data_IF_335002381014
#
_entry.id   IF_335002381014
#
_cell.length_a   1.000
_cell.length_b   1.000
_cell.length_c   1.000
_cell.angle_alpha   90.00
_cell.angle_beta   90.00
_cell.angle_gamma   90.00
#
_symmetry.space_group_name_H-M   'P 1'
#
loop_
_entity.id
_entity.type
_entity.pdbx_description
1 polymer ?
#
# COMPACT_ATOMS: atom_id res chain seq x y z
N UNK A 1 -20.25 -3.85 1.81
CA UNK A 1 -18.79 -3.42 1.84
C UNK A 1 -18.82 -2.63 3.38
N UNK A 2 -17.65 -2.89 4.03
CA UNK A 2 -17.80 -1.85 5.61
C UNK A 2 -16.72 -0.62 5.30
N UNK A 3 -17.68 0.29 5.78
CA UNK A 3 -17.20 1.75 5.73
C UNK A 3 -16.24 1.86 7.15
N UNK A 4 -14.76 2.35 6.34
CA UNK A 4 -13.45 2.45 7.35
C UNK A 4 -13.08 4.04 7.09
N UNK A 5 -12.65 4.03 8.04
CA UNK A 5 -11.65 5.39 8.28
C UNK A 5 -10.30 5.32 7.34
N UNK A 6 -9.69 6.57 6.93
CA UNK A 6 -8.62 6.41 6.45
C UNK A 6 -7.30 5.89 6.97
N UNK A 7 -7.59 6.40 8.29
CA UNK A 7 -6.64 6.10 9.38
C UNK A 7 -6.44 4.68 9.46
N UNK A 8 -7.85 3.71 9.74
CA UNK A 8 -7.81 2.46 9.61
C UNK A 8 -7.36 1.74 8.47
N UNK A 9 -7.81 2.21 7.00
CA UNK A 9 -7.39 1.75 5.75
C UNK A 9 -6.11 1.95 5.83
N UNK A 10 -5.38 2.76 6.16
CA UNK A 10 -4.11 3.01 5.93
C UNK A 10 -3.14 1.82 7.35
N UNK A 11 -3.71 1.83 8.21
CA UNK A 11 -3.06 0.71 9.24
C UNK A 11 -3.50 -1.02 8.27
N UNK A 12 -4.13 -1.29 7.87
CA UNK A 12 -4.49 -1.93 6.87
C UNK A 12 -3.76 -2.82 6.00
N UNK A 13 -3.13 -1.51 5.27
CA UNK A 13 -2.82 -1.76 4.13
C UNK A 13 -1.50 -1.80 4.47
N UNK A 14 -0.98 -1.17 5.13
CA UNK A 14 0.45 -1.36 5.84
C UNK A 14 0.82 -2.30 6.44
N UNK A 15 -0.10 -3.12 7.33
CA UNK A 15 -0.16 -4.42 7.56
C UNK A 15 0.16 -5.12 5.97
N UNK A 16 -0.74 -5.61 5.61
CA UNK A 16 -0.78 -6.57 4.08
C UNK A 16 0.52 -5.82 3.51
N UNK A 17 1.06 -5.20 3.46
CA UNK A 17 2.43 -4.77 2.52
C UNK A 17 3.77 -5.40 3.26
N UNK A 18 3.61 -4.96 4.69
CA UNK A 18 4.65 -6.03 5.46
C UNK A 18 4.63 -7.04 5.41
N UNK A 19 3.52 -8.02 5.25
CA UNK A 19 3.27 -9.24 5.73
C UNK A 19 3.79 -9.60 4.44
N UNK A 20 3.54 -9.01 3.03
CA UNK A 20 4.03 -9.16 1.61
C UNK A 20 5.49 -9.24 1.98
N UNK A 21 5.73 -7.86 2.08
CA UNK A 21 7.56 -8.12 2.51
C UNK A 21 8.26 -9.20 3.24
N UNK A 22 7.55 -9.46 3.89
CA UNK A 22 8.32 -10.75 5.00
C UNK A 22 8.36 -11.81 4.00
N UNK A 23 7.36 -12.20 3.26
CA UNK A 23 6.76 -13.56 2.49
C UNK A 23 8.26 -13.10 1.25
N UNK A 24 8.35 -12.17 1.15
CA UNK A 24 9.16 -12.10 0.26
C UNK A 24 11.00 -11.83 0.01
N UNK A 25 11.60 -12.89 -0.74
CA UNK A 25 12.95 -12.98 0.00
C UNK A 25 13.48 -11.39 -0.19
N UNK A 26 14.93 -11.00 0.36
CA UNK A 26 15.62 -9.57 0.65
C UNK A 26 15.42 -9.13 -0.92
N UNK A 27 16.31 -9.62 -1.82
CA UNK A 27 16.46 -9.42 -2.66
C UNK A 27 15.15 -8.76 -3.91
N UNK A 28 14.24 -9.39 -3.48
CA UNK A 28 13.51 -8.59 -4.27
C UNK A 28 12.56 -7.76 -3.61
N UNK A 29 12.49 -7.05 -2.11
CA UNK A 29 11.72 -6.14 -1.60
C UNK A 29 12.43 -4.69 -2.68
N UNK A 30 13.58 -5.13 -2.70
CA UNK A 30 14.08 -3.71 -3.40
C UNK A 30 13.83 -3.38 -4.98
N UNK A 31 13.45 -4.70 -5.41
CA UNK A 31 12.51 -4.56 -6.98
C UNK A 31 11.23 -4.20 -6.73
N UNK A 32 11.79 -2.92 -8.04
CA UNK A 32 10.28 -2.28 -8.46
C UNK A 32 8.95 -3.20 -9.19
N UNK A 33 8.42 -3.83 -8.51
CA UNK A 33 6.95 -4.25 -8.92
C UNK A 33 6.03 -3.70 -8.92
N UNK A 34 5.90 -2.91 -8.23
CA UNK A 34 4.45 -2.23 -8.56
C UNK A 34 4.18 -0.72 -8.99
N UNK A 35 3.44 -0.23 -10.34
CA UNK A 35 3.17 0.28 -10.83
C UNK A 35 2.12 1.37 -10.55
N UNK A 36 3.03 2.88 -9.87
CA UNK A 36 1.57 3.76 -9.70
C UNK A 36 2.13 4.92 -10.67
N UNK A 37 0.89 5.43 -11.35
CA UNK A 37 0.99 6.46 -12.34
C UNK A 37 2.30 6.80 -13.20
N UNK A 38 2.53 5.23 -13.72
CA UNK A 38 3.73 5.25 -14.32
C UNK A 38 5.45 5.31 -14.20
N UNK A 39 5.30 5.48 -12.16
CA UNK A 39 6.31 5.01 -12.06
C UNK A 39 6.27 3.86 -11.26
N UNK A 40 7.59 2.89 -11.17
CA UNK A 40 7.75 2.43 -10.82
C UNK A 40 8.02 2.34 -9.23
N UNK A 41 8.07 1.39 -8.35
CA UNK A 41 7.76 1.67 -6.85
C UNK A 41 8.07 -0.09 -6.52
N UNK A 42 9.41 -0.08 -6.01
CA UNK A 42 9.28 -0.91 -4.66
C UNK A 42 8.75 -1.23 -3.41
N UNK A 43 8.40 -2.30 -2.78
CA UNK A 43 7.65 -2.66 -1.96
C UNK A 43 7.73 -1.43 -0.99
N UNK A 44 9.13 -1.35 -0.33
CA UNK A 44 9.70 -0.25 0.26
C UNK A 44 9.41 1.05 0.34
N UNK A 45 9.34 1.63 -1.18
CA UNK A 45 8.98 2.89 -1.56
C UNK A 45 7.64 2.88 -1.35
N UNK A 46 7.16 2.39 -1.76
CA UNK A 46 5.44 1.96 -1.33
C UNK A 46 4.96 2.37 0.18
N UNK A 47 5.28 1.30 1.04
CA UNK A 47 5.67 1.85 2.32
C UNK A 47 5.83 3.01 2.50
N UNK A 48 6.96 3.30 2.40
CA UNK A 48 7.29 4.75 2.90
C UNK A 48 6.56 5.94 2.18
N UNK A 49 5.76 5.50 0.69
CA UNK A 49 5.01 6.82 0.55
C UNK A 49 3.97 6.78 1.25
N UNK A 50 3.43 5.86 1.47
CA UNK A 50 1.99 5.62 2.22
C UNK A 50 2.39 6.05 3.58
N UNK A 51 3.49 5.71 4.38
CA UNK A 51 3.76 6.53 5.59
C UNK A 51 4.03 7.91 5.40
N UNK A 52 4.19 8.52 4.30
CA UNK A 52 4.55 9.88 4.54
C UNK A 52 3.52 10.52 3.63
N UNK A 53 2.06 9.77 3.76
CA UNK A 53 0.96 9.71 3.23
C UNK A 53 1.18 10.98 1.39
N UNK A 54 2.05 10.19 0.16
CA UNK A 54 2.12 11.27 -0.77
C UNK A 54 0.90 11.12 -1.26
N UNK A 55 0.55 11.97 -2.46
CA UNK A 55 -0.67 11.68 -3.04
C UNK A 55 -0.80 9.64 -3.51
N UNK A 56 0.57 9.45 -4.07
CA UNK A 56 0.50 8.37 -4.63
C UNK A 56 -0.13 7.04 -3.31
N UNK A 57 1.19 7.40 -2.49
CA UNK A 57 0.37 6.33 -1.08
C UNK A 57 -0.77 6.57 -0.99
N UNK A 58 -1.24 7.66 -0.50
CA UNK A 58 -3.13 8.14 -0.49
C UNK A 58 -4.32 6.80 -1.42
N UNK A 59 -3.45 7.74 -2.79
CA UNK A 59 -4.03 6.46 -4.13
C UNK A 59 -4.19 5.09 -3.85
N UNK A 60 -3.54 4.82 -3.56
CA UNK A 60 -2.98 3.41 -3.55
C UNK A 60 -3.75 2.82 -2.18
N UNK A 61 -3.89 3.33 -1.26
CA UNK A 61 -4.61 2.92 0.03
C UNK A 61 -6.30 2.57 -0.46
N UNK A 62 -6.66 3.72 -0.94
CA UNK A 62 -7.96 3.85 -1.41
C UNK A 62 -8.00 2.63 -2.18
N UNK A 63 -7.28 2.47 -3.33
CA UNK A 63 -7.45 1.39 -4.33
C UNK A 63 -7.21 -0.20 -3.85
N UNK A 64 -5.97 -0.43 -2.67
CA UNK A 64 -5.88 -1.38 -2.22
C UNK A 64 -6.78 -1.66 -1.06
N UNK A 65 -7.75 -0.63 -0.09
CA UNK A 65 -8.40 -0.90 0.58
C UNK A 65 -9.91 -1.47 -0.32
N UNK A 66 -10.35 -1.21 -1.22
CA UNK A 66 -11.31 -1.04 -1.96
C UNK A 66 -11.41 -2.63 -2.53
N UNK A 67 -9.62 -3.32 -3.55
CA UNK A 67 -9.84 -4.41 -3.62
C UNK A 67 -9.91 -5.08 -2.32
N UNK A 68 -9.76 -5.03 -0.94
CA UNK A 68 -9.92 -5.24 0.07
C UNK A 68 -11.77 -5.76 0.83
N UNK A 69 -12.36 -4.92 -0.45
CA UNK A 69 -13.65 -5.37 -0.06
C UNK A 69 -14.61 -3.96 1.40
N UNK A 70 -12.68 -2.86 1.10
CA UNK A 70 -13.58 -2.08 2.16
C UNK A 70 -13.73 -0.57 1.45
N UNK A 71 -14.80 0.45 1.88
CA UNK A 71 -14.97 1.52 0.95
C UNK A 71 -14.41 2.60 2.48
N UNK A 72 -13.17 3.58 1.92
CA UNK A 72 -12.89 4.34 2.91
C UNK A 72 -13.42 5.93 2.48
N UNK A 73 -14.14 6.21 3.79
CA UNK A 73 -14.66 7.89 4.23
C UNK A 73 -13.61 8.82 4.53
#
# INVERSE_FOLDING_TARGET
>A
MSEITYSTAKKLVLADLRKTMLEMPVAERERPRYIINMKPYSILDLIAAIERNTPEGKKWVFDRAKYLGYVVK
#
